data_IF_419318735651
#
_entry.id   IF_419318735651
#
_cell.length_a   1.000
_cell.length_b   1.000
_cell.length_c   1.000
_cell.angle_alpha   90.00
_cell.angle_beta   90.00
_cell.angle_gamma   90.00
#
_symmetry.space_group_name_H-M   'P 1'
#
loop_
_entity.id
_entity.type
_entity.pdbx_description
1 polymer ?
#
# COMPACT_ATOMS: atom_id res chain seq x y z
N UNK A 1 -19.00 -6.21 -14.08
CA UNK A 1 -19.94 -5.38 -13.75
C UNK A 1 -18.80 -3.97 -13.19
N UNK A 2 -17.73 -4.06 -12.42
CA UNK A 2 -16.98 -3.22 -12.25
C UNK A 2 -16.35 -2.15 -13.20
N UNK A 3 -15.70 -3.35 -14.72
CA UNK A 3 -15.30 -2.39 -15.63
C UNK A 3 -16.63 -2.03 -16.42
N UNK A 4 -17.25 -2.95 -17.06
CA UNK A 4 -18.48 -2.08 -17.48
C UNK A 4 -19.75 -1.24 -16.99
N UNK A 5 -19.16 -0.78 -15.97
CA UNK A 5 -19.89 0.43 -15.24
C UNK A 5 -19.00 1.58 -15.77
N UNK A 6 -17.91 1.47 -15.33
CA UNK A 6 -16.71 2.60 -16.13
C UNK A 6 -17.11 2.80 -17.82
N UNK A 7 -17.08 1.82 -18.40
CA UNK A 7 -16.94 1.65 -19.82
C UNK A 7 -18.23 2.30 -20.26
N UNK A 8 -19.52 2.19 -19.72
CA UNK A 8 -20.92 3.13 -20.21
C UNK A 8 -20.90 4.43 -19.34
N UNK A 9 -20.44 4.76 -18.14
CA UNK A 9 -20.54 6.13 -17.33
C UNK A 9 -19.82 6.95 -17.12
N UNK A 10 -18.51 6.22 -16.89
CA UNK A 10 -17.22 7.24 -16.66
C UNK A 10 -17.13 7.82 -15.64
N UNK A 11 -17.84 7.26 -14.09
CA UNK A 11 -17.69 7.87 -13.04
C UNK A 11 -16.75 8.59 -12.66
N UNK A 12 -17.08 9.75 -11.90
CA UNK A 12 -15.94 10.66 -11.34
C UNK A 12 -15.43 9.31 -9.97
N UNK A 13 -16.40 8.35 -9.33
CA UNK A 13 -15.69 7.76 -7.82
C UNK A 13 -16.36 6.45 -8.19
N UNK A 14 -15.80 5.72 -7.34
CA UNK A 14 -16.16 4.01 -7.33
C UNK A 14 -16.22 4.18 -5.93
N UNK A 15 -17.03 3.12 -5.33
CA UNK A 15 -16.93 2.63 -3.74
C UNK A 15 -17.01 1.15 -4.09
N UNK A 16 -15.87 0.48 -3.09
CA UNK A 16 -16.02 -1.31 -3.76
C UNK A 16 -15.59 -1.41 -1.79
N UNK A 17 -16.42 -2.52 -1.50
CA UNK A 17 -16.48 -2.59 -0.33
C UNK A 17 -15.42 -3.68 0.27
N UNK A 18 -14.76 -4.49 -0.92
CA UNK A 18 -14.07 -5.36 -0.25
C UNK A 18 -13.23 -5.91 -1.90
N UNK A 19 -11.94 -5.49 -2.06
CA UNK A 19 -11.19 -5.93 -3.27
C UNK A 19 -10.45 -7.38 -2.68
N UNK A 20 -10.45 -8.63 -3.16
CA UNK A 20 -10.06 -10.00 -2.78
C UNK A 20 -9.69 -10.49 -3.61
N UNK A 21 -10.01 -10.85 -4.69
CA UNK A 21 -10.00 -11.19 -6.00
C UNK A 21 -8.42 -10.93 -6.98
N UNK A 22 -7.85 -11.64 -7.89
CA UNK A 22 -6.92 -11.08 -8.93
C UNK A 22 -7.93 -10.26 -9.78
N UNK A 23 -9.03 -10.88 -10.47
CA UNK A 23 -9.96 -9.85 -11.31
C UNK A 23 -10.52 -8.96 -11.09
N UNK A 24 -10.78 -8.54 -9.42
CA UNK A 24 -10.63 -7.16 -8.33
C UNK A 24 -9.96 -6.16 -8.56
N UNK A 25 -8.82 -7.00 -8.50
CA UNK A 25 -7.48 -6.07 -8.55
C UNK A 25 -7.11 -5.72 -9.88
N UNK A 26 -7.32 -6.28 -10.85
CA UNK A 26 -7.09 -6.23 -12.08
C UNK A 26 -7.66 -4.64 -12.40
N UNK A 27 -9.36 -5.37 -12.76
CA UNK A 27 -10.28 -4.49 -12.27
C UNK A 27 -9.84 -2.84 -11.89
N UNK A 28 -9.88 -2.71 -10.60
CA UNK A 28 -9.56 -1.63 -9.55
C UNK A 28 -8.12 -0.50 -10.30
N UNK A 29 -7.04 -2.14 -10.77
CA UNK A 29 -5.80 -1.33 -11.37
C UNK A 29 -6.64 -0.05 -12.76
N UNK A 30 -7.03 -0.99 -13.70
CA UNK A 30 -7.56 -0.34 -14.79
C UNK A 30 -8.83 0.45 -14.65
N UNK A 31 -9.08 1.02 -13.44
CA UNK A 31 -10.41 1.96 -13.45
C UNK A 31 -9.38 3.05 -12.72
N UNK A 32 -8.56 3.01 -12.17
CA UNK A 32 -7.87 4.18 -11.77
C UNK A 32 -6.71 4.71 -12.93
N UNK A 33 -6.35 3.82 -13.72
CA UNK A 33 -5.45 4.23 -14.78
C UNK A 33 -6.55 4.79 -16.15
N UNK A 34 -8.27 4.99 -15.81
CA UNK A 34 -8.46 5.94 -16.36
C UNK A 34 -9.25 6.78 -15.64
N UNK A 35 -8.57 7.24 -14.57
CA UNK A 35 -8.74 8.80 -13.40
C UNK A 35 -9.84 8.58 -13.23
N UNK A 36 -10.54 7.47 -12.89
CA UNK A 36 -11.74 7.52 -11.54
C UNK A 36 -10.69 6.88 -10.67
N UNK A 37 -11.51 7.89 -9.34
CA UNK A 37 -11.29 7.95 -7.86
C UNK A 37 -11.73 6.07 -7.11
N UNK A 38 -11.26 5.64 -6.72
CA UNK A 38 -11.38 4.39 -6.08
C UNK A 38 -11.40 4.95 -4.68
N UNK A 39 -12.69 4.46 -4.39
CA UNK A 39 -12.39 3.86 -2.59
C UNK A 39 -12.95 2.52 -2.28
N UNK A 40 -11.99 2.00 -1.29
CA UNK A 40 -12.49 0.23 -1.01
C UNK A 40 -11.33 -0.51 0.06
N UNK A 41 -12.21 -1.15 0.73
CA UNK A 41 -11.08 -2.22 1.20
C UNK A 41 -10.48 -3.23 0.59
N UNK A 42 -9.46 -3.55 1.30
CA UNK A 42 -8.82 -5.34 0.88
C UNK A 42 -8.87 -5.70 2.54
N UNK A 43 -8.52 -6.71 2.06
CA UNK A 43 -8.00 -8.14 3.33
C UNK A 43 -6.53 -7.39 3.45
N UNK A 44 -5.69 -7.50 4.47
CA UNK A 44 -4.60 -7.12 4.78
C UNK A 44 -4.06 -6.61 5.84
N UNK A 45 -3.57 -6.83 6.79
CA UNK A 45 -3.27 -5.99 8.14
C UNK A 45 -2.32 -4.68 8.32
N UNK A 46 -1.42 -5.06 7.39
CA UNK A 46 -0.66 -3.28 6.79
C UNK A 46 -0.52 -3.60 5.29
N UNK A 47 0.50 -2.36 4.68
CA UNK A 47 0.98 -2.14 3.72
C UNK A 47 1.90 -3.13 3.24
N UNK A 48 2.71 -4.05 4.43
CA UNK A 48 4.11 -4.95 4.18
C UNK A 48 3.05 -6.02 3.83
N UNK A 49 2.53 -6.63 4.31
CA UNK A 49 1.36 -7.50 3.96
C UNK A 49 0.80 -7.49 2.23
N UNK A 50 0.38 -6.79 2.12
CA UNK A 50 -0.15 -5.91 0.77
C UNK A 50 0.97 -6.14 -0.43
N UNK A 51 2.12 -5.88 0.01
CA UNK A 51 3.61 -5.83 -0.67
C UNK A 51 3.49 -7.13 -0.86
N UNK A 52 3.55 -8.41 0.15
CA UNK A 52 3.74 -9.54 -0.22
C UNK A 52 3.01 -10.31 -0.66
N UNK A 53 1.79 -9.75 -0.87
CA UNK A 53 0.63 -10.66 -1.55
C UNK A 53 0.60 -10.25 -2.91
N UNK A 54 0.36 -11.47 -3.79
CA UNK A 54 0.83 -11.43 -4.92
C UNK A 54 -0.41 -10.76 -6.35
N UNK A 55 -1.67 -11.33 -5.28
CA UNK A 55 -2.74 -10.99 -6.09
C UNK A 55 -3.54 -9.57 -5.21
N UNK A 56 -3.28 -8.85 -4.28
CA UNK A 56 -3.46 -7.63 -4.12
C UNK A 56 -2.34 -6.70 -4.36
N UNK A 57 -1.01 -7.22 -4.28
CA UNK A 57 0.08 -6.12 -4.63
C UNK A 57 0.15 -5.34 -5.67
N UNK A 58 -0.65 -5.61 -6.82
CA UNK A 58 -1.27 -4.71 -8.03
C UNK A 58 -2.37 -3.66 -7.63
N UNK A 59 -2.65 -3.60 -6.18
CA UNK A 59 -3.56 -1.98 -5.87
C UNK A 59 -2.67 -1.12 -5.41
N UNK A 60 -1.35 -1.66 -5.04
CA UNK A 60 -0.48 -0.30 -4.67
C UNK A 60 0.84 -0.48 -6.08
N UNK A 61 0.40 -0.67 -7.11
CA UNK A 61 1.28 -0.67 -8.28
C UNK A 61 2.42 -1.74 -8.51
N UNK A 62 2.05 -2.97 -7.92
CA UNK A 62 2.85 -4.28 -8.31
C UNK A 62 4.00 -3.86 -7.97
N UNK A 63 4.84 -5.35 -7.69
CA UNK A 63 6.15 -5.46 -6.96
C UNK A 63 7.08 -6.84 -8.22
N UNK A 64 8.32 -5.85 -8.66
CA UNK A 64 9.05 -6.65 -9.51
C UNK A 64 10.22 -6.80 -9.31
N UNK A 65 10.82 -7.78 -9.33
CA UNK A 65 12.22 -7.88 -9.13
C UNK A 65 12.93 -7.44 -11.01
N UNK A 66 14.63 -6.37 -10.48
CA UNK A 66 14.63 -5.87 -11.46
C UNK A 66 16.48 -5.54 -11.26
N UNK A 67 17.37 -6.45 -12.11
CA UNK A 67 18.44 -6.44 -12.33
C UNK A 67 18.85 -5.43 -12.61
N UNK A 68 19.87 -4.41 -11.79
CA UNK A 68 20.56 -3.45 -12.36
C UNK A 68 21.81 -3.84 -12.71
N UNK A 69 22.47 -3.15 -13.67
CA UNK A 69 23.83 -3.19 -14.39
C UNK A 69 25.22 -2.87 -12.85
N UNK A 70 25.83 -3.34 -13.00
CA UNK A 70 26.99 -2.95 -12.03
C UNK A 70 26.99 -1.59 -11.70
N UNK A 71 27.35 -0.62 -12.74
CA UNK A 71 27.30 0.83 -12.59
C UNK A 71 26.03 1.48 -11.67
N UNK A 72 24.89 0.89 -11.98
CA UNK A 72 23.55 1.64 -11.54
C UNK A 72 23.38 0.81 -10.05
N UNK A 73 23.88 -0.30 -9.72
CA UNK A 73 24.03 -0.79 -8.44
C UNK A 73 24.79 -0.39 -7.47
N UNK A 74 26.38 -0.03 -7.94
CA UNK A 74 27.22 0.82 -6.81
C UNK A 74 26.91 2.53 -6.89
N UNK A 75 26.64 2.69 -7.97
CA UNK A 75 25.61 4.39 -7.69
C UNK A 75 24.31 4.01 -6.57
N UNK A 76 23.89 3.60 -6.60
CA UNK A 76 22.62 3.52 -5.72
C UNK A 76 22.68 2.11 -4.13
N UNK A 77 24.32 1.83 -4.02
CA UNK A 77 24.61 1.35 -3.08
C UNK A 77 23.89 0.14 -2.64
N UNK A 78 23.39 -0.40 -3.71
CA UNK A 78 22.70 -1.92 -3.64
C UNK A 78 22.73 -3.31 -4.28
N UNK A 79 22.11 -3.92 -4.28
CA UNK A 79 22.62 -5.04 -4.98
C UNK A 79 22.34 -5.34 -6.57
N UNK A 80 22.58 -6.06 -7.08
CA UNK A 80 22.45 -6.34 -8.37
C UNK A 80 21.12 -6.57 -8.66
N UNK A 81 20.11 -7.25 -7.77
CA UNK A 81 19.03 -7.52 -7.61
C UNK A 81 18.53 -7.34 -6.74
N UNK A 82 16.80 -6.43 -7.11
CA UNK A 82 16.43 -5.28 -6.08
C UNK A 82 14.49 -5.14 -6.83
N UNK A 83 14.08 -5.54 -5.62
CA UNK A 83 12.46 -5.46 -5.68
C UNK A 83 11.90 -3.35 -5.75
N UNK A 84 11.48 -3.09 -7.03
CA UNK A 84 10.79 -2.31 -6.98
C UNK A 84 9.54 -2.25 -8.09
N UNK A 85 8.39 -1.25 -7.33
CA UNK A 85 7.44 -0.96 -8.00
C UNK A 85 7.12 -1.21 -9.24
N UNK A 86 6.13 -1.68 -10.09
CA UNK A 86 6.05 -2.08 -11.46
C UNK A 86 5.16 -0.43 -12.41
N UNK A 87 4.59 0.22 -11.31
CA UNK A 87 3.53 1.10 -11.56
C UNK A 87 2.95 1.77 -11.16
N UNK A 88 2.49 3.00 -11.16
CA UNK A 88 1.49 3.36 -10.08
C UNK A 88 0.81 2.79 -9.36
N UNK A 89 0.39 3.23 -8.01
CA UNK A 89 -0.36 2.49 -6.79
C UNK A 89 -1.78 3.13 -7.63
N UNK A 90 -2.87 1.87 -7.56
CA UNK A 90 -4.17 2.45 -7.88
C UNK A 90 -4.90 3.27 -6.64
N UNK A 91 -4.68 3.32 -5.54
CA UNK A 91 -5.13 4.32 -4.67
C UNK A 91 -3.54 5.01 -4.30
N UNK A 92 -4.17 6.32 -3.47
CA UNK A 92 -3.08 6.91 -3.22
C UNK A 92 -3.08 7.12 -1.70
N UNK A 93 -4.27 6.99 -1.03
CA UNK A 93 -3.84 6.55 0.52
C UNK A 93 -4.11 5.32 0.90
N UNK A 94 -3.27 4.94 1.95
CA UNK A 94 -4.06 3.46 2.56
C UNK A 94 -3.89 3.85 4.09
N UNK A 95 -5.27 3.67 4.65
CA UNK A 95 -4.88 3.40 6.15
C UNK A 95 -5.00 1.94 6.81
N UNK A 96 -4.29 1.72 7.31
CA UNK A 96 -4.78 0.32 8.21
C UNK A 96 -5.22 0.60 9.49
N UNK A 97 -6.05 -0.29 9.83
CA UNK A 97 -6.75 -0.76 10.52
C UNK A 97 -6.16 -1.75 11.49
N UNK A 98 -5.11 -1.38 12.68
CA UNK A 98 -4.60 -2.56 13.31
C UNK A 98 -5.48 -2.73 14.49
N UNK A 99 -6.52 -2.01 14.80
CA UNK A 99 -7.00 -1.82 16.34
C UNK A 99 -8.12 -0.69 16.07
N UNK A 100 -9.48 -1.11 16.10
CA UNK A 100 -10.35 -0.51 16.33
C UNK A 100 -10.66 1.44 16.63
N UNK A 101 -9.64 1.68 17.41
CA UNK A 101 -9.20 3.02 18.06
C UNK A 101 -7.93 3.60 17.34
N UNK A 102 -7.40 2.51 16.79
CA UNK A 102 -5.89 2.95 16.32
C UNK A 102 -5.63 2.61 14.89
N UNK A 103 -4.99 3.93 13.99
CA UNK A 103 -5.41 3.71 12.56
C UNK A 103 -3.85 4.34 12.43
N UNK A 104 -2.97 3.52 10.69
CA UNK A 104 -1.55 4.20 10.39
C UNK A 104 -2.27 4.51 9.31
N UNK A 105 -2.03 6.48 9.11
CA UNK A 105 -2.15 7.03 7.89
C UNK A 105 -1.02 6.59 6.77
N UNK A 106 -1.03 6.27 5.55
CA UNK A 106 -0.20 6.06 4.70
C UNK A 106 -0.72 7.17 3.83
N UNK A 107 -0.10 8.28 3.68
CA UNK A 107 -0.59 9.72 2.98
C UNK A 107 -0.44 9.76 1.44
N UNK A 108 0.71 8.98 1.17
CA UNK A 108 1.27 8.69 0.17
C UNK A 108 2.07 7.53 -0.53
N UNK A 109 0.91 6.62 -0.88
CA UNK A 109 1.00 4.81 -1.40
C UNK A 109 2.47 4.60 -1.44
N UNK A 110 2.56 5.46 -2.92
CA UNK A 110 4.01 5.23 -3.65
C UNK A 110 5.25 5.69 -2.71
N UNK A 111 4.79 6.78 -1.84
CA UNK A 111 5.91 6.97 -1.38
C UNK A 111 6.68 6.00 -0.03
N UNK A 112 5.29 5.48 0.31
CA UNK A 112 5.52 4.68 1.42
C UNK A 112 5.87 3.11 1.23
N UNK A 113 5.16 2.70 -0.14
CA UNK A 113 5.73 1.48 -0.58
C UNK A 113 7.33 1.32 -1.17
N UNK A 114 7.71 2.67 -1.80
CA UNK A 114 8.55 3.03 -2.00
C UNK A 114 9.99 2.85 -0.87
N UNK A 115 9.34 3.31 0.06
CA UNK A 115 10.27 3.40 1.31
C UNK A 115 10.60 1.86 2.44
N UNK A 116 9.48 1.22 2.34
CA UNK A 116 9.52 0.20 2.75
C UNK A 116 10.36 -1.18 2.11
N UNK A 117 10.41 -0.72 0.75
CA UNK A 117 11.31 -1.88 -0.46
C UNK A 117 12.37 -1.72 0.12
N UNK A 118 12.85 -0.26 0.22
CA UNK A 118 13.87 0.49 0.05
C UNK A 118 15.02 0.04 1.73
N UNK A 119 13.84 -0.70 2.37
CA UNK A 119 14.27 -0.88 4.25
C UNK A 119 14.68 0.62 4.54
N UNK A 120 13.77 1.29 4.05
CA UNK A 120 14.26 2.75 4.89
C UNK A 120 13.15 2.82 6.23
N UNK A 121 13.69 3.95 6.73
CA UNK A 121 12.86 4.78 7.98
C UNK A 121 11.82 5.61 7.08
N UNK A 122 10.82 5.73 7.63
CA UNK A 122 9.65 6.49 7.06
C UNK A 122 8.65 7.15 8.49
N UNK A 123 8.08 7.91 8.05
CA UNK A 123 7.29 8.77 9.11
C UNK A 123 5.79 8.50 8.71
N UNK A 124 4.99 7.89 9.94
CA UNK A 124 3.98 7.33 9.16
C UNK A 124 2.56 8.69 10.34
N UNK A 125 1.89 8.64 9.80
CA UNK A 125 0.87 9.51 10.78
C UNK A 125 -0.01 8.53 11.68
N UNK A 126 0.00 8.64 12.58
CA UNK A 126 -0.93 7.93 13.77
C UNK A 126 -2.40 8.37 13.70
N UNK A 127 -3.61 8.07 14.00
CA UNK A 127 -4.19 8.37 14.30
C UNK A 127 -4.87 7.43 15.53
N UNK A 128 -5.54 8.13 16.96
CA UNK A 128 -5.79 7.26 17.58
C UNK A 128 -7.44 8.26 18.48
N UNK A 129 -8.47 7.07 18.64
CA UNK A 129 -9.80 7.74 19.68
C UNK A 129 -9.69 7.99 20.48
N UNK A 130 -9.34 8.44 21.31
CA UNK A 130 -9.66 8.86 22.71
C UNK A 130 -11.09 8.26 23.19
N UNK A 131 -10.58 8.39 24.40
CA UNK A 131 -12.19 8.20 25.22
C UNK A 131 -13.07 8.72 25.32
N UNK A 132 -12.73 10.43 25.61
CA UNK A 132 -13.75 11.44 24.94
C UNK A 132 -14.04 12.07 23.28
N UNK A 133 -13.89 10.70 22.83
CA UNK A 133 -14.22 10.64 21.21
C UNK A 133 -13.81 11.69 20.53
N UNK A 134 -12.35 12.30 21.00
CA UNK A 134 -11.51 12.79 20.70
C UNK A 134 -10.63 12.22 19.27
N UNK A 135 -10.01 13.04 18.53
CA UNK A 135 -8.89 11.76 17.21
C UNK A 135 -7.39 12.37 17.76
N UNK A 136 -6.92 12.00 18.38
CA UNK A 136 -5.15 12.44 18.61
C UNK A 136 -4.71 11.84 17.07
N UNK A 137 -3.66 13.01 16.60
CA UNK A 137 -2.78 12.39 15.69
C UNK A 137 -1.62 12.84 15.98
N UNK A 138 -0.91 12.19 15.31
CA UNK A 138 0.82 11.92 16.18
C UNK A 138 1.57 11.05 14.41
N UNK A 139 2.80 11.12 14.81
CA UNK A 139 3.63 11.17 14.24
C UNK A 139 4.33 10.05 14.66
N UNK A 140 4.86 8.48 13.64
CA UNK A 140 5.96 7.64 14.43
C UNK A 140 7.06 7.39 13.17
N UNK A 141 8.51 7.48 13.38
CA UNK A 141 9.30 6.62 13.05
C UNK A 141 9.29 5.39 12.80
N UNK A 142 8.72 4.46 11.79
CA UNK A 142 9.06 3.27 11.38
C UNK A 142 10.21 2.76 10.48
N UNK A 143 10.86 1.97 11.22
CA UNK A 143 11.80 0.79 10.60
C UNK A 143 11.17 0.71 10.18
N UNK A 144 11.15 0.23 8.70
CA UNK A 144 10.63 -1.53 7.86
C UNK A 144 11.67 -2.33 8.28
N UNK A 145 12.42 -2.65 9.19
CA UNK A 145 13.29 -3.82 9.51
C UNK A 145 12.56 -4.57 9.87
N UNK A 146 12.28 -6.03 8.82
CA UNK A 146 11.84 -7.20 8.82
C UNK A 146 11.72 -7.97 9.90
N UNK A 147 12.70 -7.61 10.95
CA UNK A 147 12.87 -8.04 12.05
C UNK A 147 11.48 -7.93 13.44
N UNK A 148 11.13 -7.16 13.32
CA UNK A 148 10.34 -6.43 14.50
C UNK A 148 9.06 -7.14 14.75
N UNK A 149 8.87 -8.12 13.94
CA UNK A 149 7.19 -8.74 13.54
C UNK A 149 7.05 -9.62 14.78
N UNK A 150 8.57 -10.26 15.13
CA UNK A 150 8.93 -12.16 15.51
C UNK A 150 8.69 -11.79 16.60
N UNK A 151 8.60 -10.66 17.58
CA UNK A 151 8.33 -10.59 19.36
C UNK A 151 6.97 -10.76 19.62
N UNK A 152 6.03 -10.10 19.07
CA UNK A 152 4.37 -10.03 19.55
C UNK A 152 3.37 -11.55 18.91
N UNK A 153 4.14 -12.96 19.27
CA UNK A 153 3.69 -14.22 19.16
C UNK A 153 4.37 -15.38 19.79
N UNK A 154 4.48 -14.88 20.85
CA UNK A 154 4.59 -15.82 21.94
C UNK A 154 4.12 -15.14 23.48
N UNK A 155 3.21 -15.34 23.66
CA UNK A 155 2.18 -14.75 25.18
C UNK A 155 0.75 -16.24 25.11
#
# INVERSE_FOLDING_TARGET
VMLEAVENHMPEVIIIDEIGTELEALAARTISEKGVQLVGTTHGNNLENLIKNPILTDLIGGIQYVILSDEEAKKRRTQKSILERKASPAFQIAIEINEQSHWIIHQNIQDSVDLILRKSYFSTQIRKLETNKKIYIGYKQVSSDLSTIFQHSNS
#
